data_IF_323502631700
#
_entry.id   IF_323502631700
#
_cell.length_a   1.000
_cell.length_b   1.000
_cell.length_c   1.000
_cell.angle_alpha   90.00
_cell.angle_beta   90.00
_cell.angle_gamma   90.00
#
_symmetry.space_group_name_H-M   'P 1'
#
loop_
_entity.id
_entity.type
_entity.pdbx_description
1 polymer ?
#
# COMPACT_ATOMS: atom_id res chain seq x y z
N UNK A 1 4.90 -2.11 22.22
CA UNK A 1 4.18 -2.51 20.70
C UNK A 1 4.47 -4.47 21.41
N UNK A 2 3.40 -4.92 21.50
CA UNK A 2 2.80 -6.18 22.15
C UNK A 2 1.70 -6.91 20.74
N UNK A 3 2.20 -7.48 20.04
CA UNK A 3 0.79 -8.42 18.90
C UNK A 3 0.85 -9.53 19.77
N UNK A 4 -0.87 -9.29 19.85
CA UNK A 4 -1.51 -10.52 20.69
C UNK A 4 -2.47 -10.50 19.22
N UNK A 5 -3.43 -12.08 19.44
CA UNK A 5 -4.70 -12.34 18.90
C UNK A 5 -5.71 -12.18 19.42
N UNK A 6 -6.71 -11.51 18.64
CA UNK A 6 -7.87 -11.20 19.54
C UNK A 6 -8.48 -12.59 20.11
N UNK A 7 -8.99 -12.70 20.93
CA UNK A 7 -9.69 -13.66 20.87
C UNK A 7 -11.43 -14.14 20.16
N UNK A 8 -12.04 -12.80 20.06
CA UNK A 8 -13.10 -12.42 19.34
C UNK A 8 -12.85 -12.77 18.03
N UNK A 9 -11.80 -11.83 17.34
CA UNK A 9 -11.89 -12.01 15.94
C UNK A 9 -10.74 -12.54 15.44
N UNK A 10 -10.14 -13.33 16.05
CA UNK A 10 -8.68 -14.12 15.41
C UNK A 10 -7.53 -13.14 14.89
N UNK A 11 -8.03 -12.10 14.37
CA UNK A 11 -7.04 -11.13 14.05
C UNK A 11 -5.75 -10.54 15.36
N UNK A 12 -4.78 -10.38 14.12
CA UNK A 12 -3.55 -9.87 15.00
C UNK A 12 -3.69 -8.80 15.07
N UNK A 13 -3.26 -8.38 16.69
CA UNK A 13 -3.74 -6.77 16.84
C UNK A 13 -2.38 -6.46 17.57
N UNK A 14 -2.12 -4.83 17.42
CA UNK A 14 -0.94 -4.45 18.20
C UNK A 14 -1.94 -4.07 19.19
N UNK A 15 -1.60 -4.04 20.66
CA UNK A 15 -1.81 -3.69 21.81
C UNK A 15 -1.93 -2.45 22.26
N UNK A 16 -1.06 -1.51 21.61
CA UNK A 16 -0.60 0.01 22.09
C UNK A 16 -1.66 0.54 22.72
N UNK A 17 -3.02 0.12 21.99
CA UNK A 17 -4.69 0.78 21.74
C UNK A 17 -5.61 0.34 23.38
N UNK A 18 -5.12 -0.76 24.08
CA UNK A 18 -5.62 -1.55 25.01
C UNK A 18 -6.88 -2.64 23.75
N UNK A 19 -7.05 -1.87 22.90
CA UNK A 19 -8.73 -2.50 22.26
C UNK A 19 -8.02 -3.49 20.82
N UNK A 20 -9.35 -4.08 20.24
CA UNK A 20 -8.28 -4.87 18.87
C UNK A 20 -9.48 -3.47 18.01
N UNK A 21 -8.45 -3.65 16.64
CA UNK A 21 -9.13 -2.36 16.08
C UNK A 21 -9.92 -2.28 15.16
N UNK A 22 -10.12 -4.11 14.85
CA UNK A 22 -11.07 -4.70 13.85
C UNK A 22 -12.01 -5.10 14.28
N UNK A 23 -12.07 -5.38 15.44
CA UNK A 23 -13.52 -5.93 16.60
C UNK A 23 -14.17 -5.29 17.61
N UNK A 24 -13.20 -3.99 17.89
CA UNK A 24 -13.49 -3.45 19.63
C UNK A 24 -13.73 -3.95 20.42
N UNK A 25 -12.94 -5.34 20.79
CA UNK A 25 -12.42 -6.09 21.73
C UNK A 25 -11.56 -5.52 22.54
N UNK A 26 -11.92 -5.16 23.51
CA UNK A 26 -11.01 -4.30 24.96
C UNK A 26 -10.16 -5.05 25.56
N UNK A 27 -8.92 -5.53 25.31
CA UNK A 27 -8.70 -6.55 25.74
C UNK A 27 -7.91 -6.45 27.82
N UNK A 28 -8.26 -6.88 28.43
CA UNK A 28 -8.13 -6.77 30.02
C UNK A 28 -6.76 -6.35 30.18
N UNK A 29 -6.67 -5.44 31.00
CA UNK A 29 -5.61 -4.44 31.51
C UNK A 29 -4.59 -5.86 32.47
N UNK A 30 -3.56 -5.90 31.89
CA UNK A 30 -2.63 -6.79 32.30
C UNK A 30 -1.85 -6.30 33.99
N UNK A 31 -2.52 -6.70 35.05
CA UNK A 31 -2.07 -6.67 36.42
C UNK A 31 -0.88 -7.42 36.64
N UNK A 32 0.04 -7.00 36.91
CA UNK A 32 1.58 -7.26 36.93
C UNK A 32 0.95 -8.59 38.17
N UNK A 33 1.06 -10.02 38.16
CA UNK A 33 0.77 -11.11 38.47
C UNK A 33 1.76 -11.77 37.84
N UNK A 34 2.52 -12.70 38.67
CA UNK A 34 3.44 -13.70 38.21
C UNK A 34 3.36 -14.59 37.01
N UNK A 35 3.84 -14.15 36.09
CA UNK A 35 3.81 -15.16 34.81
C UNK A 35 2.57 -15.90 34.05
N UNK A 36 1.38 -15.37 34.67
CA UNK A 36 0.19 -15.85 33.87
C UNK A 36 -0.23 -15.83 32.66
N UNK A 37 -0.08 -16.78 32.12
CA UNK A 37 -0.56 -15.94 30.44
C UNK A 37 -1.97 -15.17 30.31
N UNK A 38 -2.04 -13.93 30.15
CA UNK A 38 -2.55 -13.17 29.63
C UNK A 38 -4.04 -13.36 28.57
N UNK A 39 -3.93 -14.90 28.34
CA UNK A 39 -5.15 -15.20 27.01
C UNK A 39 -5.79 -16.69 27.85
N UNK A 40 -5.23 -17.17 28.72
CA UNK A 40 -5.63 -18.60 29.11
C UNK A 40 -5.27 -18.92 30.65
N UNK A 41 -4.99 -17.55 31.35
CA UNK A 41 -4.65 -17.28 32.47
C UNK A 41 -3.58 -18.63 33.40
N UNK A 42 -2.81 -19.45 32.52
CA UNK A 42 -2.20 -20.58 32.75
C UNK A 42 -1.16 -19.90 33.65
N UNK A 43 -0.55 -20.39 34.68
CA UNK A 43 0.96 -20.06 35.66
C UNK A 43 2.05 -20.77 34.23
N UNK A 44 2.97 -20.09 33.78
CA UNK A 44 4.07 -20.34 32.82
C UNK A 44 5.54 -20.11 33.87
N UNK A 45 6.13 -20.62 33.81
CA UNK A 45 7.44 -20.80 34.42
C UNK A 45 8.43 -19.12 34.05
N UNK A 46 9.15 -19.11 34.97
CA UNK A 46 9.86 -17.49 34.78
C UNK A 46 10.28 -16.90 33.44
N UNK A 47 11.07 -18.03 32.66
CA UNK A 47 11.95 -17.76 31.43
C UNK A 47 11.20 -18.25 30.43
N UNK A 48 10.34 -18.51 30.28
CA UNK A 48 8.65 -18.58 29.23
C UNK A 48 9.05 -18.22 28.18
N UNK A 49 9.28 -17.57 27.12
CA UNK A 49 8.55 -16.64 25.89
C UNK A 49 7.33 -16.65 25.80
N UNK A 50 6.82 -17.57 25.70
CA UNK A 50 5.35 -18.26 25.00
C UNK A 50 4.60 -18.97 26.29
N UNK A 51 3.91 -18.96 26.27
CA UNK A 51 2.74 -19.51 27.33
C UNK A 51 2.40 -21.33 26.77
N UNK A 52 3.08 -22.05 27.93
CA UNK A 52 3.23 -23.71 27.36
C UNK A 52 1.78 -24.36 27.13
N UNK A 53 1.01 -23.95 27.41
CA UNK A 53 0.09 -24.52 27.47
C UNK A 53 -1.51 -23.83 25.84
N UNK A 54 -0.96 -22.37 25.27
CA UNK A 54 -1.94 -22.52 24.17
C UNK A 54 -0.48 -21.39 23.59
N UNK A 55 0.44 -21.54 23.25
CA UNK A 55 0.97 -20.45 22.65
C UNK A 55 1.17 -19.40 22.71
N UNK A 56 0.59 -18.69 23.36
CA UNK A 56 0.36 -17.03 23.47
C UNK A 56 1.58 -16.37 23.92
N UNK A 57 2.19 -15.48 23.35
CA UNK A 57 3.48 -14.60 23.33
C UNK A 57 3.50 -14.30 24.89
N UNK A 58 4.65 -14.73 25.85
CA UNK A 58 4.54 -13.83 27.45
C UNK A 58 5.52 -12.31 27.03
N UNK A 59 6.01 -11.62 26.45
CA UNK A 59 6.44 -10.40 25.82
C UNK A 59 6.62 -9.63 26.92
N UNK A 60 5.52 -9.87 28.04
CA UNK A 60 5.32 -8.65 29.23
C UNK A 60 6.83 -8.80 30.43
N UNK A 61 7.50 -9.76 30.51
CA UNK A 61 8.24 -9.91 31.45
C UNK A 61 9.74 -9.08 31.11
N UNK A 62 10.46 -8.93 30.10
CA UNK A 62 11.83 -8.72 29.39
C UNK A 62 11.32 -7.15 28.83
N UNK A 63 10.35 -6.34 28.96
CA UNK A 63 10.55 -5.20 28.39
C UNK A 63 10.52 -4.14 30.10
N UNK A 64 10.20 -5.33 31.11
CA UNK A 64 10.39 -4.73 32.60
C UNK A 64 11.45 -4.71 33.07
N UNK A 65 12.28 -4.81 32.69
CA UNK A 65 13.60 -5.44 33.73
C UNK A 65 14.73 -4.13 33.39
N UNK A 66 14.18 -2.89 33.02
CA UNK A 66 15.37 -2.20 33.15
C UNK A 66 14.51 -0.90 32.78
N UNK A 67 13.12 -0.61 33.01
CA UNK A 67 12.31 0.65 32.81
C UNK A 67 11.41 0.34 34.08
N UNK A 68 11.42 0.73 35.75
CA UNK A 68 10.20 1.35 36.14
C UNK A 68 9.22 2.49 36.13
N UNK A 69 8.96 2.58 35.07
CA UNK A 69 7.32 3.39 34.56
C UNK A 69 6.36 3.16 35.29
N UNK A 70 6.25 3.97 36.26
CA UNK A 70 4.62 3.31 36.51
C UNK A 70 3.81 3.95 35.08
N UNK A 71 3.33 3.77 34.54
CA UNK A 71 2.26 3.52 33.40
C UNK A 71 1.09 4.31 34.25
N UNK A 72 1.14 5.09 34.74
CA UNK A 72 0.08 6.40 35.05
C UNK A 72 -0.20 6.74 33.34
N UNK A 73 -1.51 6.46 32.74
CA UNK A 73 -1.88 6.60 32.05
C UNK A 73 -1.76 8.23 31.33
N UNK A 74 -0.39 8.35 30.86
CA UNK A 74 -0.59 9.64 30.54
C UNK A 74 -1.75 9.91 29.10
N UNK A 75 -2.71 10.54 30.09
CA UNK A 75 -4.01 11.15 29.19
C UNK A 75 -2.67 11.78 28.60
N UNK A 76 -2.42 11.74 27.87
CA UNK A 76 -1.59 13.21 26.55
C UNK A 76 -3.11 13.72 26.04
N UNK A 77 -3.97 14.92 26.94
CA UNK A 77 -4.83 15.47 26.54
C UNK A 77 -3.97 16.24 25.54
N UNK A 78 -4.16 15.22 24.24
CA UNK A 78 -3.29 16.49 22.44
C UNK A 78 -4.28 17.15 22.87
N UNK A 79 -3.57 18.12 23.17
CA UNK A 79 -4.40 19.97 22.68
C UNK A 79 -3.35 19.64 20.78
N UNK A 80 -4.87 19.10 19.94
CA UNK A 80 -4.60 18.86 18.56
C UNK A 80 -4.30 20.71 18.12
N UNK A 81 -3.26 20.66 18.57
CA UNK A 81 -2.86 22.00 17.89
C UNK A 81 -3.33 21.93 16.09
N UNK A 82 -4.64 22.99 15.91
CA UNK A 82 -5.06 22.36 14.27
C UNK A 82 -4.23 23.12 13.15
N UNK A 83 -2.76 23.46 13.49
CA UNK A 83 -1.87 23.30 12.94
C UNK A 83 -1.74 22.23 12.14
N UNK A 84 -2.21 21.01 12.51
CA UNK A 84 -2.84 19.63 11.31
C UNK A 84 -2.66 20.48 9.96
N UNK A 85 -1.25 19.99 9.30
CA UNK A 85 -1.36 19.61 7.91
C UNK A 85 -2.71 19.26 7.39
N UNK A 86 -3.20 20.30 6.33
CA UNK A 86 -4.36 19.53 5.88
C UNK A 86 -4.12 18.42 4.74
N UNK A 87 -5.13 17.42 5.75
CA UNK A 87 -5.27 16.45 4.57
C UNK A 87 -6.28 16.34 3.91
N UNK A 88 -6.14 16.88 2.73
CA UNK A 88 -6.95 17.02 1.98
C UNK A 88 -7.97 15.46 2.15
N UNK A 89 -8.88 15.57 1.94
CA UNK A 89 -9.47 14.05 2.02
C UNK A 89 -9.48 14.09 0.58
N UNK A 90 -8.98 12.68 -0.07
CA UNK A 90 -9.21 12.59 -1.46
C UNK A 90 -9.85 11.36 -1.95
N UNK A 91 -11.08 11.37 -2.66
CA UNK A 91 -11.20 10.37 -2.94
C UNK A 91 -10.67 8.96 -3.72
N UNK A 92 -10.51 7.86 -3.42
CA UNK A 92 -9.03 6.81 -4.03
C UNK A 92 -9.37 6.67 -5.43
N UNK A 93 -8.51 6.66 -5.84
CA UNK A 93 -8.60 5.84 -7.32
C UNK A 93 -8.83 4.67 -7.23
N UNK A 94 -9.69 4.04 -8.43
CA UNK A 94 -9.99 2.83 -8.48
C UNK A 94 -8.96 2.34 -9.02
N UNK A 95 -8.25 0.86 -8.30
CA UNK A 95 -7.14 0.22 -8.78
C UNK A 95 -7.47 -0.02 -10.17
N UNK A 96 -8.65 -0.30 -10.79
CA UNK A 96 -8.82 -0.46 -12.48
C UNK A 96 -8.34 0.37 -13.97
N UNK A 97 -8.49 1.75 -12.75
CA UNK A 97 -7.61 2.90 -13.77
C UNK A 97 -6.40 2.89 -13.67
N UNK A 98 -5.99 2.35 -12.49
CA UNK A 98 -4.29 1.93 -12.68
C UNK A 98 -3.86 1.33 -13.21
N UNK A 99 -4.63 -0.10 -13.46
CA UNK A 99 -3.88 -1.45 -14.33
C UNK A 99 -3.99 -0.27 -15.19
N UNK A 100 -5.73 -0.19 -15.98
CA UNK A 100 -5.95 0.11 -17.73
C UNK A 100 -4.78 1.02 -17.68
N UNK A 101 -4.26 2.15 -17.37
CA UNK A 101 -2.97 3.10 -17.22
C UNK A 101 -1.86 2.53 -18.03
N UNK A 102 -1.49 1.33 -17.29
CA UNK A 102 -0.49 0.36 -17.61
C UNK A 102 -0.65 -0.42 -19.02
N UNK A 103 -1.68 -1.00 -18.95
CA UNK A 103 -2.02 -1.78 -20.00
C UNK A 103 -1.47 -0.73 -21.45
N UNK A 104 -2.14 0.41 -21.44
CA UNK A 104 -2.08 1.51 -22.67
C UNK A 104 -0.66 2.37 -22.97
N UNK A 105 -0.34 2.38 -21.81
CA UNK A 105 1.24 2.95 -21.58
C UNK A 105 2.27 1.72 -22.19
N UNK A 106 2.14 0.22 -22.11
CA UNK A 106 3.03 -0.62 -22.69
C UNK A 106 2.59 -1.04 -24.65
N UNK A 107 1.08 -0.63 -24.65
CA UNK A 107 0.60 -0.76 -26.02
C UNK A 107 1.08 0.79 -26.78
N UNK A 108 1.45 1.72 -25.73
CA UNK A 108 2.03 2.92 -26.13
C UNK A 108 1.05 3.92 -27.48
N UNK A 109 1.32 4.56 -27.71
CA UNK A 109 0.64 5.58 -28.41
C UNK A 109 0.01 6.95 -27.70
N UNK A 110 -1.10 7.72 -28.27
CA UNK A 110 -1.82 9.20 -27.67
C UNK A 110 -2.38 8.54 -26.59
N UNK A 111 -3.26 7.54 -26.61
CA UNK A 111 -3.72 7.25 -25.24
C UNK A 111 -2.94 7.47 -24.04
N UNK A 112 -2.33 6.23 -24.60
CA UNK A 112 -1.30 6.17 -23.02
C UNK A 112 -0.84 7.14 -22.42
N UNK A 113 0.22 8.30 -23.38
CA UNK A 113 0.24 9.53 -22.68
C UNK A 113 -0.71 10.57 -22.32
N UNK A 114 -2.11 10.34 -22.85
CA UNK A 114 -3.26 10.68 -21.87
C UNK A 114 -3.03 11.03 -20.72
N UNK A 115 -3.36 8.88 -20.26
CA UNK A 115 -3.66 8.59 -19.11
C UNK A 115 -2.55 8.38 -18.22
N UNK A 116 -1.61 8.61 -18.47
CA UNK A 116 -0.25 8.68 -17.51
C UNK A 116 -0.26 10.16 -16.86
N UNK A 117 -0.10 11.16 -18.08
CA UNK A 117 -0.65 12.61 -17.74
C UNK A 117 -1.88 13.37 -16.38
N UNK A 118 -2.97 12.12 -16.72
CA UNK A 118 -4.47 11.71 -15.89
C UNK A 118 -3.84 11.49 -14.69
N UNK A 119 -3.32 10.60 -14.41
CA UNK A 119 -2.99 9.91 -13.20
C UNK A 119 -2.08 10.70 -12.81
N UNK A 120 -1.46 11.18 -13.16
CA UNK A 120 0.02 12.41 -12.56
C UNK A 120 -0.23 13.52 -12.02
N UNK A 121 -1.36 14.34 -12.73
CA UNK A 121 -1.97 15.39 -11.93
C UNK A 121 -3.08 14.56 -11.17
N UNK A 122 -3.56 14.15 -10.77
CA UNK A 122 -4.37 13.57 -9.66
C UNK A 122 -3.89 14.20 -8.19
N UNK A 123 -4.84 14.31 -7.48
CA UNK A 123 -4.43 14.66 -6.38
C UNK A 123 -4.17 13.21 -5.24
N UNK A 124 -4.64 12.59 -6.09
CA UNK A 124 -4.61 10.62 -4.60
C UNK A 124 -2.83 10.91 -4.96
N UNK A 125 -2.33 11.17 -4.17
CA UNK A 125 -0.83 10.74 -3.59
C UNK A 125 -0.37 9.44 -3.98
N UNK A 126 -1.40 8.11 -4.46
CA UNK A 126 -1.35 6.57 -4.56
C UNK A 126 -0.97 6.76 -5.79
N UNK A 127 -2.46 7.34 -6.69
CA UNK A 127 -2.88 7.49 -8.53
C UNK A 127 -1.31 8.44 -9.13
N UNK A 128 -1.15 10.01 -7.89
CA UNK A 128 0.07 10.35 -8.47
C UNK A 128 1.38 9.33 -8.93
N UNK A 129 1.88 8.70 -8.10
CA UNK A 129 3.42 7.69 -8.02
C UNK A 129 3.29 6.90 -9.13
N UNK A 130 1.98 6.08 -9.15
CA UNK A 130 1.79 5.43 -10.80
C UNK A 130 1.64 6.10 -11.62
N UNK A 131 0.69 7.90 -11.76
CA UNK A 131 1.00 8.48 -13.18
C UNK A 131 2.87 8.75 -13.85
N UNK A 132 3.80 9.16 -12.21
CA UNK A 132 4.79 9.69 -12.64
C UNK A 132 5.61 7.79 -12.86
N UNK A 133 5.04 7.12 -12.96
CA UNK A 133 5.82 5.55 -13.11
C UNK A 133 5.44 4.93 -14.54
N UNK A 134 4.39 5.45 -14.90
CA UNK A 134 3.68 5.20 -16.23
C UNK A 134 4.72 5.78 -17.35
N UNK A 135 4.79 7.48 -17.25
CA UNK A 135 5.46 8.57 -17.75
C UNK A 135 6.87 7.93 -18.00
N UNK A 136 7.49 7.48 -16.78
CA UNK A 136 9.18 6.88 -17.02
C UNK A 136 9.36 5.86 -18.07
N UNK A 137 8.27 5.00 -17.39
CA UNK A 137 7.93 3.77 -19.28
C UNK A 137 7.90 4.41 -20.20
N UNK A 138 6.75 4.88 -20.73
CA UNK A 138 6.40 5.54 -21.53
C UNK A 138 8.16 6.49 -22.36
N UNK A 139 8.55 6.84 -21.74
CA UNK A 139 9.61 7.50 -21.86
C UNK A 139 11.09 6.45 -22.33
N UNK A 140 11.22 5.50 -21.26
CA UNK A 140 12.55 4.63 -21.95
C UNK A 140 11.71 3.70 -23.04
N UNK A 141 10.45 3.72 -23.10
CA UNK A 141 9.85 3.02 -24.51
C UNK A 141 10.02 3.58 -25.63
N UNK A 142 9.88 4.77 -25.79
CA UNK A 142 10.45 5.90 -26.29
C UNK A 142 11.78 5.74 -27.53
N UNK A 143 12.51 6.08 -26.03
CA UNK A 143 14.09 6.11 -26.23
C UNK A 143 14.20 4.76 -27.17
N UNK A 144 13.93 3.59 -26.21
CA UNK A 144 14.55 2.10 -27.29
C UNK A 144 13.82 2.33 -28.74
N UNK A 145 12.69 2.51 -29.29
CA UNK A 145 11.99 2.81 -30.21
C UNK A 145 12.76 3.87 -31.26
N UNK A 146 13.30 4.83 -31.07
CA UNK A 146 14.19 5.83 -31.20
C UNK A 146 15.67 5.20 -31.60
N UNK A 147 16.20 4.38 -30.60
CA UNK A 147 17.42 3.48 -30.47
C UNK A 147 17.24 2.58 -31.67
N UNK A 148 16.43 1.97 -31.76
CA UNK A 148 16.08 0.60 -32.58
C UNK A 148 15.99 1.27 -34.25
N UNK A 149 15.52 2.50 -34.50
CA UNK A 149 15.21 3.05 -35.49
C UNK A 149 16.70 3.59 -36.01
N UNK A 150 17.24 4.36 -35.00
CA UNK A 150 18.90 4.91 -35.72
C UNK A 150 19.63 3.67 -35.93
N UNK A 151 19.74 2.82 -35.16
CA UNK A 151 20.29 1.60 -35.92
C UNK A 151 19.88 0.84 -36.78
N UNK A 152 18.74 1.30 -37.49
CA UNK A 152 18.52 0.53 -38.73
C UNK A 152 17.45 -0.80 -38.18
N UNK A 153 17.28 -1.10 -37.37
CA UNK A 153 16.82 -2.17 -36.49
C UNK A 153 15.21 -2.21 -37.21
N UNK A 154 14.42 -1.12 -37.15
CA UNK A 154 13.58 -0.57 -37.47
C UNK A 154 13.49 -0.23 -38.59
N UNK A 155 13.10 -0.51 -39.77
CA UNK A 155 12.48 -0.16 -41.06
C UNK A 155 10.61 0.58 -40.92
N UNK A 156 10.42 1.59 -40.93
CA UNK A 156 9.30 2.54 -41.03
C UNK A 156 8.55 2.21 -42.54
N UNK A 157 9.19 1.71 -43.19
CA UNK A 157 8.62 1.87 -45.03
C UNK A 157 7.35 0.97 -45.09
N UNK A 158 7.61 -0.13 -43.95
CA UNK A 158 6.25 -0.85 -44.01
C UNK A 158 5.52 -0.76 -43.23
N UNK A 159 4.98 0.70 -42.30
CA UNK A 159 4.14 1.47 -41.87
C UNK A 159 3.56 2.02 -42.70
N UNK A 160 4.72 2.50 -43.51
CA UNK A 160 4.03 3.96 -44.45
C UNK A 160 3.27 3.53 -45.88
N UNK A 161 3.32 1.72 -46.55
CA UNK A 161 3.10 1.00 -47.51
C UNK A 161 0.97 0.37 -46.50
N UNK A 162 1.33 0.02 -45.41
CA UNK A 162 -0.10 -0.49 -44.73
C UNK A 162 -0.50 1.17 -44.82
N UNK A 163 0.16 1.99 -44.27
CA UNK A 163 -1.44 3.53 -44.31
C UNK A 163 -1.71 3.63 -45.37
N UNK A 164 -1.30 3.93 -46.46
CA UNK A 164 -1.36 3.84 -47.78
C UNK A 164 -2.50 3.15 -48.37
N UNK A 165 -1.98 1.59 -47.89
CA UNK A 165 -3.01 0.78 -48.49
C UNK A 165 -4.44 0.86 -47.77
N UNK A 166 -4.63 1.38 -46.27
CA UNK A 166 -6.02 1.65 -45.85
C UNK A 166 -6.64 2.97 -46.31
N UNK A 167 -5.80 3.70 -47.06
CA UNK A 167 -6.08 5.45 -47.23
C UNK A 167 -6.85 4.91 -48.31
N UNK A 168 -6.59 4.13 -49.54
CA UNK A 168 -6.41 4.13 -51.12
C UNK A 168 -8.21 3.51 -51.07
N UNK A 169 -8.14 2.16 -49.91
CA UNK A 169 -9.51 1.38 -49.83
C UNK A 169 -10.78 2.27 -49.09
N UNK A 170 -10.31 3.53 -47.93
CA UNK A 170 -11.38 4.19 -47.66
C UNK A 170 -11.70 5.16 -48.63
N UNK A 171 -10.82 5.33 -49.56
CA UNK A 171 -11.32 6.50 -50.68
C UNK A 171 -11.87 5.80 -51.93
N UNK A 172 -11.75 4.13 -52.24
CA UNK A 172 -12.40 3.67 -52.72
C UNK A 172 -14.27 3.35 -52.16
N UNK A 173 -14.48 3.86 -51.21
CA UNK A 173 -15.95 3.29 -50.70
C UNK A 173 -16.66 4.60 -51.15
N UNK A 174 -17.16 4.85 -52.60
CA UNK A 174 -18.26 5.60 -53.14
C UNK A 174 -19.42 5.80 -52.04
N UNK A 175 -20.33 6.58 -51.87
CA UNK A 175 -21.60 6.47 -51.03
C UNK A 175 -22.30 5.84 -51.79
#
# INVERSE_FOLDING_TARGET
MVLRRCPNCRSTCDDQYGFCIKCGYEFPKITESENACPYCGFANPDEATFCVKCGTPLIFKNQLNGVNTTLNPIVIKKEINKNSMKQEEYKPTSKIIIILGYIFSLLGGLIGVILAIYLATRKDPVAKKHGYIQLTILVLYGILILTLYLTGNLDLTAIDNATQMLSNNLTSIKP
#
